data_IF_568703338690
#
_entry.id   IF_568703338690
#
_cell.length_a   1.000
_cell.length_b   1.000
_cell.length_c   1.000
_cell.angle_alpha   90.00
_cell.angle_beta   90.00
_cell.angle_gamma   90.00
#
_symmetry.space_group_name_H-M   'P 1'
#
loop_
_entity.id
_entity.type
_entity.pdbx_description
1 polymer ?
#
# COMPACT_ATOMS: atom_id res chain seq x y z
N UNK A 1 -4.57 -6.55 -10.37
CA UNK A 1 -3.54 -4.89 -10.96
C UNK A 1 -4.20 -4.16 -10.31
N UNK A 2 -3.54 -2.99 -9.64
CA UNK A 2 -3.98 -1.58 -9.31
C UNK A 2 -3.51 -0.74 -9.97
N UNK A 3 -4.54 0.59 -9.74
CA UNK A 3 -3.77 1.71 -10.62
C UNK A 3 -3.08 2.33 -9.70
N UNK A 4 -2.17 3.29 -10.67
CA UNK A 4 -0.82 4.78 -10.36
C UNK A 4 -1.80 5.61 -10.26
N UNK A 5 -1.00 6.77 -9.28
CA UNK A 5 -1.42 8.28 -9.01
C UNK A 5 0.01 8.73 -9.98
N UNK A 6 -0.50 9.85 -11.13
CA UNK A 6 0.35 10.49 -11.63
C UNK A 6 1.10 11.55 -11.15
N UNK A 7 0.53 12.50 -10.38
CA UNK A 7 0.70 13.40 -9.42
C UNK A 7 1.17 13.22 -7.89
N UNK A 8 1.22 12.06 -7.14
CA UNK A 8 1.23 11.60 -6.13
C UNK A 8 1.72 10.49 -5.96
N UNK A 9 2.21 10.16 -4.65
CA UNK A 9 3.12 9.00 -4.39
C UNK A 9 1.90 7.64 -4.09
N UNK A 10 2.36 6.54 -4.23
CA UNK A 10 1.35 5.08 -4.05
C UNK A 10 0.84 5.26 -2.43
N UNK A 11 -0.50 5.44 -2.19
CA UNK A 11 -1.02 4.84 -0.69
C UNK A 11 0.45 3.70 -0.30
N UNK A 12 1.06 4.43 0.59
CA UNK A 12 2.21 3.79 1.41
C UNK A 12 1.37 2.82 2.42
N UNK A 13 0.20 2.92 2.69
CA UNK A 13 -1.20 2.43 3.68
C UNK A 13 -1.50 1.50 3.04
N UNK A 14 -1.44 0.98 1.78
CA UNK A 14 -1.57 -0.28 1.21
C UNK A 14 -0.37 -1.26 0.87
N UNK A 15 1.03 -0.34 0.28
CA UNK A 15 2.09 -0.83 -0.20
C UNK A 15 2.41 -1.73 0.82
N UNK A 16 3.22 -2.81 -0.05
CA UNK A 16 3.37 -3.88 0.65
C UNK A 16 4.22 -4.45 -0.53
N UNK A 17 6.14 -3.91 -0.56
CA UNK A 17 7.22 -4.19 -1.93
C UNK A 17 7.35 -6.17 -1.36
N UNK A 18 7.72 -6.78 -2.34
CA UNK A 18 8.05 -8.25 -2.22
C UNK A 18 9.19 -8.01 -1.36
N UNK A 19 10.27 -7.68 -1.59
CA UNK A 19 11.64 -7.04 -0.24
C UNK A 19 11.74 -6.87 0.63
N UNK A 20 10.31 -6.34 1.35
CA UNK A 20 9.96 -5.74 2.49
C UNK A 20 11.02 -4.61 2.87
N UNK A 21 11.36 -3.67 1.79
CA UNK A 21 12.84 -2.77 1.70
C UNK A 21 11.91 -1.23 1.87
N UNK A 22 10.54 -1.03 1.12
CA UNK A 22 10.10 0.86 1.48
C UNK A 22 9.21 0.67 2.76
N UNK A 23 8.18 -0.29 2.95
CA UNK A 23 7.33 -0.41 3.84
C UNK A 23 6.62 -1.78 3.97
N UNK A 24 6.81 -2.35 5.28
CA UNK A 24 5.72 -3.99 5.34
C UNK A 24 5.19 -4.07 6.36
N UNK A 25 5.07 -2.75 7.03
CA UNK A 25 4.36 -2.40 8.62
C UNK A 25 3.14 -1.66 8.12
N UNK A 26 2.44 -1.47 9.05
CA UNK A 26 1.26 -0.30 9.09
C UNK A 26 2.06 0.63 9.70
N UNK A 27 2.07 1.55 9.08
CA UNK A 27 2.92 2.56 9.49
C UNK A 27 1.81 3.85 10.32
N UNK A 28 0.51 4.13 9.72
CA UNK A 28 -0.45 4.61 10.40
C UNK A 28 -0.27 4.52 11.96
N UNK A 29 -0.47 2.91 12.49
CA UNK A 29 -0.24 2.51 13.74
C UNK A 29 0.71 3.48 14.82
N UNK A 30 2.15 3.22 13.85
CA UNK A 30 3.56 3.81 14.23
C UNK A 30 3.25 5.35 14.55
N UNK A 31 2.43 5.82 13.55
CA UNK A 31 2.02 7.45 13.67
C UNK A 31 1.28 8.25 14.88
N UNK A 32 0.51 6.83 14.76
CA UNK A 32 -0.58 7.17 16.08
C UNK A 32 0.01 6.55 17.62
N UNK A 33 0.80 5.66 17.77
CA UNK A 33 1.51 5.10 18.65
C UNK A 33 2.57 6.76 19.40
N UNK A 34 3.20 6.94 18.22
CA UNK A 34 4.05 8.04 18.63
C UNK A 34 3.58 9.84 18.79
N UNK A 35 2.30 10.02 18.17
CA UNK A 35 1.69 11.13 18.67
C UNK A 35 0.60 11.21 20.33
N UNK A 36 0.15 9.75 20.60
CA UNK A 36 -0.36 9.48 21.66
C UNK A 36 0.91 9.71 22.89
N UNK A 37 1.98 8.97 22.66
CA UNK A 37 3.34 9.55 23.74
C UNK A 37 3.32 10.75 23.89
N UNK A 38 2.77 11.60 22.99
CA UNK A 38 3.38 13.06 23.51
C UNK A 38 4.54 13.29 23.51
N UNK A 39 5.65 12.78 22.94
CA UNK A 39 6.93 13.22 22.57
C UNK A 39 6.96 14.25 21.85
N UNK A 40 7.74 15.14 21.73
CA UNK A 40 8.02 16.61 20.87
C UNK A 40 8.85 16.04 19.97
N UNK A 41 8.91 16.28 18.49
CA UNK A 41 10.14 15.83 17.85
C UNK A 41 10.18 17.66 17.13
N UNK A 42 11.50 17.73 16.95
CA UNK A 42 12.40 18.40 15.90
C UNK A 42 12.37 18.60 14.78
N UNK A 43 11.96 19.53 14.17
CA UNK A 43 12.08 19.34 12.52
C UNK A 43 11.31 18.60 11.72
N UNK A 44 9.75 19.02 12.06
CA UNK A 44 8.60 18.76 10.90
C UNK A 44 7.75 17.81 11.31
N UNK A 45 6.94 17.55 11.09
CA UNK A 45 5.49 16.81 11.30
C UNK A 45 5.78 15.26 11.30
N UNK A 46 4.66 14.35 12.21
CA UNK A 46 5.67 12.98 12.68
C UNK A 46 4.90 12.46 10.90
N UNK A 47 4.49 13.16 10.19
CA UNK A 47 4.08 12.34 9.01
C UNK A 47 5.00 12.62 8.06
N UNK A 48 5.49 13.67 8.14
CA UNK A 48 6.97 13.83 7.44
C UNK A 48 8.31 13.10 7.75
N UNK A 49 8.18 13.19 8.81
CA UNK A 49 9.56 11.86 9.31
C UNK A 49 9.50 10.58 9.21
N UNK A 50 7.84 9.98 9.23
CA UNK A 50 7.91 8.73 9.06
C UNK A 50 7.03 8.04 7.37
N UNK A 51 6.28 9.25 6.74
CA UNK A 51 5.44 8.70 5.37
C UNK A 51 6.20 9.44 4.37
N UNK A 52 6.17 10.57 4.87
CA UNK A 52 6.59 11.61 3.59
C UNK A 52 8.40 11.03 3.09
N UNK A 53 9.21 10.33 3.60
CA UNK A 53 10.33 9.78 3.54
C UNK A 53 10.22 8.55 2.88
N UNK A 54 9.06 7.89 2.67
CA UNK A 54 8.98 6.63 1.80
C UNK A 54 8.38 6.64 0.48
N UNK A 55 7.59 7.60 0.43
CA UNK A 55 7.67 9.04 -0.42
C UNK A 55 8.79 8.90 -1.79
N UNK A 56 7.71 7.68 -2.92
CA UNK A 56 8.34 7.19 -4.39
C UNK A 56 7.41 7.75 -4.95
N UNK A 57 8.00 8.24 -5.91
CA UNK A 57 7.58 8.84 -7.28
C UNK A 57 7.91 7.96 -8.23
N UNK A 58 6.65 6.92 -8.69
CA UNK A 58 6.95 6.26 -10.02
C UNK A 58 6.53 6.24 -11.43
N UNK A 59 7.61 6.58 -12.16
CA UNK A 59 7.45 6.81 -13.60
C UNK A 59 6.76 5.86 -13.89
N UNK A 60 5.27 6.12 -15.30
CA UNK A 60 4.70 5.56 -16.06
C UNK A 60 5.89 4.91 -17.10
N UNK A 61 6.76 4.05 -17.05
CA UNK A 61 7.49 3.40 -17.83
C UNK A 61 8.23 2.36 -17.30
N UNK A 62 7.47 1.57 -15.96
CA UNK A 62 7.54 -0.20 -15.35
C UNK A 62 6.90 -0.89 -15.87
N UNK A 63 5.77 -0.58 -16.40
CA UNK A 63 4.54 -1.29 -17.08
C UNK A 63 3.99 -2.00 -15.26
N UNK A 64 3.82 -3.47 -15.61
CA UNK A 64 3.55 -4.42 -14.23
C UNK A 64 4.28 -4.48 -13.33
N UNK A 65 4.43 -4.11 -12.38
CA UNK A 65 5.04 -4.05 -11.09
C UNK A 65 4.65 -4.99 -9.79
N UNK A 66 5.24 -6.02 -9.45
CA UNK A 66 4.41 -7.02 -8.82
C UNK A 66 4.94 -6.35 -7.38
N UNK A 67 3.65 -6.89 -6.65
CA UNK A 67 4.19 -6.33 -5.38
C UNK A 67 3.16 -7.03 -4.52
N UNK A 68 3.15 -7.09 -2.90
CA UNK A 68 2.51 -8.14 -1.74
C UNK A 68 0.85 -7.41 -2.04
N UNK A 69 0.99 -6.03 -1.95
CA UNK A 69 -0.48 -5.26 -1.92
C UNK A 69 -0.06 -4.31 -2.31
N UNK A 70 -0.97 -3.03 -2.90
CA UNK A 70 -0.98 -1.77 -3.16
C UNK A 70 -2.46 -1.26 -3.57
N UNK A 71 -2.74 -0.02 -3.74
CA UNK A 71 -4.22 0.64 -3.93
C UNK A 71 -3.60 1.98 -4.54
N UNK A 72 -4.60 2.45 -5.46
CA UNK A 72 -4.24 3.55 -6.06
C UNK A 72 -5.73 4.39 -6.45
N UNK A 73 -6.26 4.15 -6.20
CA UNK A 73 -7.75 4.74 -6.61
C UNK A 73 -8.94 3.29 -7.10
N UNK A 74 -7.88 2.72 -7.84
CA UNK A 74 -8.73 1.46 -8.58
C UNK A 74 -7.92 0.11 -9.12
N UNK A 75 -8.46 -1.23 -8.83
CA UNK A 75 -8.27 -2.24 -8.90
C UNK A 75 -8.94 -3.28 -9.95
N UNK A 76 -8.36 -3.60 -10.56
CA UNK A 76 -8.81 -5.04 -11.37
C UNK A 76 -7.90 -6.36 -11.08
N UNK A 77 -9.40 -7.27 -10.35
CA UNK A 77 -9.41 -8.43 -10.15
C UNK A 77 -9.97 -9.86 -11.33
N UNK A 78 -8.99 -10.87 -11.14
CA UNK A 78 -9.71 -12.43 -11.33
C UNK A 78 -10.64 -12.82 -10.45
N UNK A 79 -11.98 -12.73 -10.68
CA UNK A 79 -13.14 -12.93 -9.74
C UNK A 79 -12.61 -14.08 -8.99
N UNK A 80 -11.69 -15.41 -9.74
CA UNK A 80 -11.27 -16.38 -9.28
C UNK A 80 -10.22 -16.68 -8.08
N UNK A 81 -9.45 -15.70 -7.99
CA UNK A 81 -8.73 -15.42 -7.26
C UNK A 81 -8.98 -14.55 -6.04
N UNK A 82 -10.09 -13.54 -6.06
CA UNK A 82 -10.47 -13.38 -5.00
C UNK A 82 -11.30 -14.73 -3.92
N UNK A 83 -12.27 -15.81 -4.29
CA UNK A 83 -12.60 -16.42 -3.62
C UNK A 83 -12.37 -17.06 -2.60
N UNK A 84 -12.96 -16.96 -1.34
CA UNK A 84 -12.94 -17.08 0.23
C UNK A 84 -11.91 -15.99 0.70
N UNK A 85 -11.68 -15.07 0.21
CA UNK A 85 -10.68 -13.72 0.67
C UNK A 85 -12.13 -12.51 0.88
N UNK A 86 -11.85 -11.91 1.91
CA UNK A 86 -12.70 -11.23 2.68
C UNK A 86 -11.75 -9.38 2.55
N UNK A 87 -12.44 -8.55 1.84
CA UNK A 87 -12.07 -7.14 2.22
C UNK A 87 -12.49 -6.55 3.40
N UNK A 88 -12.12 -6.54 4.58
CA UNK A 88 -11.60 -6.00 5.69
C UNK A 88 -10.57 -5.42 6.67
N UNK A 89 -10.65 -4.42 6.76
CA UNK A 89 -9.83 -3.40 7.71
C UNK A 89 -9.82 -3.58 8.87
N UNK A 90 -10.68 -4.76 9.72
CA UNK A 90 -10.64 -4.62 11.23
C UNK A 90 -9.41 -4.85 12.05
N UNK A 91 -8.23 -5.43 11.15
CA UNK A 91 -7.18 -5.67 11.79
C UNK A 91 -5.75 -4.68 11.32
N UNK A 92 -5.97 -3.99 10.19
CA UNK A 92 -5.30 -3.29 9.28
C UNK A 92 -5.88 -2.09 9.40
N UNK A 93 -5.10 -0.89 9.19
CA UNK A 93 -5.71 0.64 8.99
C UNK A 93 -6.18 0.75 7.56
N UNK A 94 -5.71 -0.52 6.49
CA UNK A 94 -5.86 -0.64 5.10
C UNK A 94 -6.16 -1.86 5.05
N UNK A 95 -7.86 -1.92 4.39
CA UNK A 95 -8.21 -2.93 4.08
C UNK A 95 -7.84 -3.77 2.78
N UNK A 96 -7.51 -3.38 2.08
CA UNK A 96 -6.55 -3.91 0.98
C UNK A 96 -5.44 -4.56 1.24
N UNK A 97 -4.90 -4.23 2.05
CA UNK A 97 -3.56 -5.00 2.83
C UNK A 97 -3.92 -6.91 3.35
N UNK A 98 -4.73 -6.95 3.64
CA UNK A 98 -5.17 -8.15 3.87
C UNK A 98 -6.05 -9.08 2.99
N UNK A 99 -6.44 -8.22 2.00
CA UNK A 99 -7.32 -8.60 0.64
C UNK A 99 -6.60 -9.15 0.04
N UNK A 100 -5.39 -8.36 -0.07
CA UNK A 100 -3.95 -8.86 -0.85
C UNK A 100 -3.62 -9.81 -0.72
N UNK A 101 -3.17 -10.02 0.54
CA UNK A 101 -2.36 -11.13 1.18
C UNK A 101 -2.75 -12.52 1.34
N UNK A 102 -4.73 -12.16 1.72
CA UNK A 102 -5.51 -13.61 1.43
C UNK A 102 -5.42 -13.85 -0.22
N UNK A 103 -5.24 -13.43 -1.35
CA UNK A 103 -5.48 -13.53 -2.57
C UNK A 103 -3.84 -14.38 -3.03
N UNK A 104 -2.92 -13.51 -2.48
CA UNK A 104 -1.38 -14.25 -2.96
C UNK A 104 -1.49 -15.76 -1.81
N UNK A 105 -1.57 -15.26 -0.70
CA UNK A 105 -1.81 -16.90 0.22
C UNK A 105 -2.60 -18.22 0.03
N UNK A 106 -3.74 -17.53 -0.41
CA UNK A 106 -4.83 -18.50 -0.44
C UNK A 106 -4.70 -19.09 -1.95
N UNK A 107 -4.94 -18.46 -2.66
CA UNK A 107 -5.05 -18.51 -4.40
C UNK A 107 -3.97 -18.21 -5.32
N UNK A 108 -3.01 -18.64 -4.52
CA UNK A 108 -1.35 -17.70 -5.60
C UNK A 108 -1.85 -17.00 -6.50
N UNK A 109 -2.68 -16.04 -6.23
CA UNK A 109 -3.31 -14.83 -7.07
C UNK A 109 -1.18 -13.88 -6.84
N UNK A 110 -1.25 -13.22 -7.86
CA UNK A 110 -0.18 -12.06 -7.86
C UNK A 110 -0.77 -10.52 -7.79
N UNK A 111 0.04 -9.68 -7.15
CA UNK A 111 -0.45 -8.38 -7.07
C UNK A 111 0.47 -7.39 -7.65
N UNK A 112 -0.06 -6.64 -8.57
CA UNK A 112 0.63 -6.00 -9.70
C UNK A 112 0.19 -4.35 -9.71
N UNK A 113 0.82 -3.41 -9.31
CA UNK A 113 0.69 -2.24 -9.67
C UNK A 113 1.23 -2.23 -11.27
N UNK A 114 -0.04 -1.42 -12.05
CA UNK A 114 0.30 -0.79 -13.42
C UNK A 114 0.59 0.50 -13.58
N UNK A 115 1.42 0.76 -13.79
CA UNK A 115 2.10 2.64 -13.95
C UNK A 115 1.34 2.50 -15.23
N UNK A 116 1.05 2.44 -15.83
CA UNK A 116 0.36 3.18 -17.16
C UNK A 116 -1.50 3.33 -16.77
N UNK A 117 -1.71 2.59 -15.84
CA UNK A 117 -3.41 2.50 -15.17
C UNK A 117 -3.45 3.68 -14.25
N UNK A 118 -3.58 4.91 -14.71
CA UNK A 118 -3.56 5.96 -13.99
C UNK A 118 -5.07 6.71 -13.91
N UNK A 119 -5.59 6.90 -12.54
CA UNK A 119 -6.45 7.40 -12.06
C UNK A 119 -6.36 8.95 -11.66
N UNK A 120 -7.18 9.97 -12.28
CA UNK A 120 -6.68 11.40 -12.20
C UNK A 120 -7.75 11.50 -11.14
#
# INVERSE_FOLDING_TARGET
MTASSSSSYYDIWALRTLSDSVMNYDVWHRVWDLERSGKKYCGGTLVDLIITIHQKHMPIKYGLLEVRSAFGGAGLYKVNSTYGCQYNGEKTTCEHVPFHLCIREKNQGRIFINSEFQIN
#
